data_IF_840562621088
#
_entry.id   IF_840562621088
#
_cell.length_a   1.000
_cell.length_b   1.000
_cell.length_c   1.000
_cell.angle_alpha   90.00
_cell.angle_beta   90.00
_cell.angle_gamma   90.00
#
_symmetry.space_group_name_H-M   'P 1'
#
loop_
_entity.id
_entity.type
_entity.pdbx_description
1 polymer ?
#
# COMPACT_ATOMS: atom_id res chain seq x y z
N UNK A 1 -10.16 4.75 20.91
CA UNK A 1 -10.10 4.01 20.64
C UNK A 1 -9.72 2.96 19.44
N UNK A 2 -8.74 2.28 19.14
CA UNK A 2 -8.70 1.76 18.12
C UNK A 2 -9.19 0.54 17.87
N UNK A 3 -9.70 0.96 17.06
CA UNK A 3 -10.43 -0.11 15.70
C UNK A 3 -10.40 -0.76 15.07
N UNK A 4 -9.98 -1.77 15.56
CA UNK A 4 -8.80 -3.34 15.19
C UNK A 4 -10.04 -3.74 14.25
N UNK A 5 -9.27 -3.25 12.57
CA UNK A 5 -9.87 -3.60 11.41
C UNK A 5 -9.84 -4.71 11.04
N UNK A 6 -10.48 -5.92 11.21
CA UNK A 6 -10.66 -7.79 11.23
C UNK A 6 -10.97 -7.77 9.49
N UNK A 7 -8.98 -8.61 9.28
CA UNK A 7 -9.58 -9.43 7.91
C UNK A 7 -10.80 -9.53 7.30
N UNK A 8 -11.32 -9.11 5.86
CA UNK A 8 -12.18 -9.55 5.59
C UNK A 8 -12.23 -10.93 5.32
N UNK A 9 -13.54 -11.70 5.21
CA UNK A 9 -13.74 -12.87 4.65
C UNK A 9 -13.88 -12.70 2.84
N UNK A 10 -13.41 -14.01 2.00
CA UNK A 10 -13.76 -14.15 1.21
C UNK A 10 -15.12 -13.48 0.22
N UNK A 11 -15.76 -13.98 0.52
CA UNK A 11 -17.09 -13.02 0.14
C UNK A 11 -17.30 -11.62 0.84
N UNK A 12 -16.66 -11.10 1.67
CA UNK A 12 -16.88 -9.58 2.08
C UNK A 12 -15.49 -9.04 0.71
N UNK A 13 -14.75 -9.61 0.95
CA UNK A 13 -13.67 -9.23 -0.14
C UNK A 13 -14.48 -8.79 -1.68
N UNK A 14 -14.84 -9.87 -2.17
CA UNK A 14 -15.80 -10.04 -3.11
C UNK A 14 -17.13 -8.51 -2.90
N UNK A 15 -17.80 -8.55 -2.10
CA UNK A 15 -18.74 -7.57 -1.59
C UNK A 15 -17.87 -5.70 -1.73
N UNK A 16 -16.67 -5.98 -0.91
CA UNK A 16 -15.92 -4.68 -0.76
C UNK A 16 -15.29 -4.28 -2.49
N UNK A 17 -14.93 -5.12 -2.84
CA UNK A 17 -14.28 -5.16 -4.64
C UNK A 17 -15.55 -4.45 -5.59
N UNK A 18 -16.89 -5.04 -5.33
CA UNK A 18 -17.82 -4.59 -5.68
C UNK A 18 -17.99 -3.43 -5.94
N UNK A 19 -18.29 -3.25 -5.04
CA UNK A 19 -18.84 -1.53 -4.51
C UNK A 19 -17.44 -0.71 -5.19
N UNK A 20 -16.01 -1.01 -4.65
CA UNK A 20 -14.80 -0.03 -5.05
C UNK A 20 -14.99 0.29 -6.90
N UNK A 21 -15.26 -1.16 -7.61
CA UNK A 21 -15.45 -1.23 -9.13
C UNK A 21 -16.15 -0.72 -9.90
N UNK A 22 -17.57 -0.23 -8.82
CA UNK A 22 -18.87 -0.03 -9.27
C UNK A 22 -18.69 1.85 -9.08
N UNK A 23 -18.50 2.31 -7.97
CA UNK A 23 -17.72 3.89 -7.71
C UNK A 23 -16.85 4.34 -8.71
N UNK A 24 -15.95 3.34 -9.16
CA UNK A 24 -15.25 3.97 -10.03
C UNK A 24 -15.75 4.02 -11.17
N UNK A 25 -16.40 3.36 -11.50
CA UNK A 25 -16.93 2.99 -12.98
C UNK A 25 -18.22 3.92 -13.22
N UNK A 26 -18.90 4.39 -12.14
CA UNK A 26 -20.46 5.01 -12.20
C UNK A 26 -19.93 6.79 -11.62
N UNK A 27 -18.74 7.00 -10.27
CA UNK A 27 -18.43 8.41 -9.67
C UNK A 27 -19.61 8.63 -8.43
N UNK A 28 -21.00 7.16 -8.49
CA UNK A 28 -21.21 6.99 -6.77
C UNK A 28 -21.47 6.10 -6.32
N UNK A 29 -22.03 5.67 -5.49
CA UNK A 29 -22.01 4.76 -4.64
C UNK A 29 -23.47 3.51 -4.98
N UNK A 30 -23.05 2.00 -4.99
CA UNK A 30 -24.26 1.51 -5.50
C UNK A 30 -25.07 0.88 -4.23
N UNK A 31 -26.62 1.36 -4.64
CA UNK A 31 -27.34 1.39 -4.02
C UNK A 31 -27.69 -0.47 -3.79
N UNK A 32 -28.53 -0.80 -2.90
CA UNK A 32 -28.42 -2.31 -1.84
C UNK A 32 -29.21 -3.47 -3.17
N UNK A 33 -29.97 -2.56 -4.18
CA UNK A 33 -30.88 -3.36 -5.22
C UNK A 33 -29.53 -3.71 -5.95
N UNK A 34 -28.68 -2.54 -6.58
CA UNK A 34 -27.34 -3.25 -7.78
C UNK A 34 -26.41 -3.39 -6.78
N UNK A 35 -26.04 -3.57 -5.73
CA UNK A 35 -25.66 -4.85 -4.90
C UNK A 35 -25.80 -6.11 -5.01
N UNK A 36 -27.32 -6.35 -4.76
CA UNK A 36 -27.78 -7.68 -4.71
C UNK A 36 -27.80 -8.33 -6.40
N UNK A 37 -28.02 -7.25 -7.70
CA UNK A 37 -28.30 -7.97 -8.97
C UNK A 37 -26.18 -8.14 -9.06
N UNK A 38 -25.54 -7.11 -9.13
CA UNK A 38 -23.91 -7.64 -9.23
C UNK A 38 -23.45 -8.86 -8.12
N UNK A 39 -23.61 -9.10 -6.96
CA UNK A 39 -23.14 -10.01 -6.34
C UNK A 39 -24.06 -10.94 -6.52
N UNK A 40 -25.08 -11.30 -6.90
CA UNK A 40 -26.26 -12.49 -7.34
C UNK A 40 -27.21 -12.95 -5.81
N UNK A 41 -26.96 -11.79 -4.93
CA UNK A 41 -27.89 -12.05 -3.45
C UNK A 41 -29.68 -12.63 -3.60
N UNK A 42 -29.86 -13.51 -3.22
CA UNK A 42 -30.94 -13.85 -3.23
C UNK A 42 -31.98 -12.87 -2.41
N UNK A 43 -31.79 -11.77 -1.53
CA UNK A 43 -32.42 -10.62 -0.68
C UNK A 43 -31.38 -9.37 -0.55
N UNK A 44 -32.38 -8.23 -0.71
CA UNK A 44 -31.93 -6.91 -0.42
C UNK A 44 -31.85 -6.91 0.81
N UNK A 45 -32.17 -7.65 1.90
CA UNK A 45 -31.94 -7.83 3.26
C UNK A 45 -30.95 -8.43 3.88
N UNK A 46 -30.65 -9.27 3.02
CA UNK A 46 -29.37 -10.08 3.06
C UNK A 46 -28.02 -9.41 2.60
N UNK A 47 -28.38 -8.35 1.85
CA UNK A 47 -27.51 -7.08 1.38
C UNK A 47 -27.15 -6.66 2.55
N UNK A 48 -28.10 -5.65 2.67
CA UNK A 48 -28.52 -5.30 3.75
C UNK A 48 -27.22 -5.55 5.30
N UNK A 49 -27.81 -6.97 5.75
CA UNK A 49 -26.96 -7.68 6.75
C UNK A 49 -25.77 -7.37 6.47
N UNK A 50 -25.47 -8.05 4.93
CA UNK A 50 -23.57 -7.98 4.96
C UNK A 50 -22.77 -6.90 4.75
N UNK A 51 -23.82 -5.29 4.15
CA UNK A 51 -22.97 -4.31 4.45
C UNK A 51 -22.85 -3.50 5.90
N UNK A 52 -24.01 -4.15 6.92
CA UNK A 52 -23.83 -3.40 8.05
C UNK A 52 -22.80 -4.53 8.58
N UNK A 53 -22.65 -5.44 8.61
CA UNK A 53 -21.32 -5.94 9.16
C UNK A 53 -20.16 -5.64 8.75
N UNK A 54 -19.70 -5.61 7.46
CA UNK A 54 -18.56 -4.67 7.05
C UNK A 54 -18.24 -3.15 7.70
N UNK A 55 -19.68 -2.50 8.15
CA UNK A 55 -19.93 -1.09 8.71
C UNK A 55 -18.69 -1.17 10.18
N UNK A 56 -19.64 -2.26 10.71
CA UNK A 56 -19.63 -2.62 12.49
C UNK A 56 -17.97 -3.45 12.21
N UNK A 57 -17.35 -3.72 11.02
CA UNK A 57 -16.06 -4.06 11.15
C UNK A 57 -15.01 -3.16 10.67
N UNK A 58 -15.19 -2.00 10.58
CA UNK A 58 -14.36 -0.60 9.98
C UNK A 58 -14.49 -0.78 8.50
N UNK A 59 -14.79 -1.40 7.65
CA UNK A 59 -14.57 -1.42 6.15
C UNK A 59 -15.33 -1.04 5.28
N UNK A 60 -16.57 -0.55 5.80
CA UNK A 60 -17.18 0.51 5.30
C UNK A 60 -17.87 1.70 6.11
N UNK A 61 -18.07 3.19 5.41
CA UNK A 61 -18.78 3.70 6.24
C UNK A 61 -20.13 4.48 5.24
N UNK A 62 -20.99 5.02 6.21
CA UNK A 62 -22.00 5.14 5.61
C UNK A 62 -22.11 6.86 6.18
N UNK A 63 -22.12 7.88 5.40
CA UNK A 63 -22.04 9.25 5.90
C UNK A 63 -23.66 9.67 6.07
N UNK A 64 -24.47 8.95 5.64
CA UNK A 64 -26.61 9.35 5.76
C UNK A 64 -27.23 8.25 5.99
N UNK A 65 -28.09 8.36 6.36
CA UNK A 65 -28.96 7.28 6.52
C UNK A 65 -29.34 6.86 5.12
N UNK A 66 -29.01 6.89 3.71
CA UNK A 66 -29.61 6.94 2.32
C UNK A 66 -28.36 5.74 2.02
N UNK A 67 -28.52 4.66 1.03
CA UNK A 67 -27.96 3.43 0.85
C UNK A 67 -26.78 4.35 -0.39
N UNK A 68 -26.67 5.64 -1.02
CA UNK A 68 -26.02 6.09 -2.03
C UNK A 68 -25.14 6.72 -1.28
N UNK A 69 -24.81 6.60 0.33
CA UNK A 69 -23.52 7.52 0.91
C UNK A 69 -23.01 6.43 1.48
N UNK A 70 -22.51 5.33 1.02
CA UNK A 70 -21.48 4.10 1.53
C UNK A 70 -20.16 4.51 0.60
N UNK A 71 -19.02 4.65 1.57
CA UNK A 71 -17.96 5.12 1.45
C UNK A 71 -16.57 3.47 1.48
N UNK A 72 -15.96 3.14 0.87
CA UNK A 72 -15.27 1.76 1.33
C UNK A 72 -14.65 2.19 1.91
N UNK A 73 -14.44 2.34 3.26
CA UNK A 73 -12.94 2.85 4.40
C UNK A 73 -11.88 1.57 3.76
N UNK A 74 -11.21 2.08 3.00
CA UNK A 74 -9.85 1.87 2.66
C UNK A 74 -9.15 1.61 3.47
N UNK A 75 -8.58 0.51 3.91
CA UNK A 75 -7.47 0.46 4.97
C UNK A 75 -6.10 1.09 4.10
N UNK A 76 -5.84 2.36 4.78
CA UNK A 76 -5.43 3.63 3.80
C UNK A 76 -4.57 2.85 2.66
N UNK A 77 -4.85 2.99 1.43
CA UNK A 77 -4.07 3.09 0.13
C UNK A 77 -3.00 3.72 0.61
N UNK A 78 -2.28 3.88 1.06
CA UNK A 78 -0.59 3.67 0.99
C UNK A 78 -0.21 5.50 0.90
N UNK A 79 -0.87 7.08 1.53
CA UNK A 79 -1.26 7.38 1.84
C UNK A 79 -0.56 7.65 3.28
N UNK A 80 0.40 7.10 3.32
CA UNK A 80 1.75 7.21 4.10
C UNK A 80 1.62 9.25 4.81
N UNK A 81 0.84 9.18 5.51
CA UNK A 81 0.95 10.81 6.01
C UNK A 81 2.45 10.85 6.87
N UNK A 82 3.13 11.25 6.21
CA UNK A 82 5.19 10.84 6.65
C UNK A 82 4.68 11.78 8.06
N UNK A 83 4.27 10.87 8.97
CA UNK A 83 4.68 11.34 10.22
C UNK A 83 5.52 11.31 11.04
N UNK A 84 6.55 10.18 10.64
CA UNK A 84 7.73 9.78 11.53
C UNK A 84 8.49 9.24 10.33
N UNK A 85 9.78 9.39 10.67
CA UNK A 85 10.85 8.99 9.84
C UNK A 85 10.84 7.85 10.16
N UNK A 86 10.11 6.80 10.52
CA UNK A 86 10.03 5.27 11.49
C UNK A 86 9.79 4.16 9.93
N UNK A 87 10.04 3.57 9.51
CA UNK A 87 10.06 2.76 8.80
C UNK A 87 9.37 1.38 9.73
N UNK A 88 8.25 0.55 9.29
CA UNK A 88 7.97 -0.48 9.97
C UNK A 88 8.74 -1.21 9.62
N UNK A 89 8.71 -2.71 10.57
CA UNK A 89 10.02 -3.27 10.24
C UNK A 89 9.98 -4.46 8.79
N UNK A 90 8.27 -4.63 8.46
CA UNK A 90 7.95 -5.17 7.16
C UNK A 90 8.21 -4.38 6.21
N UNK A 91 8.42 -3.07 5.84
CA UNK A 91 8.64 -2.30 4.96
C UNK A 91 10.27 -1.82 4.70
N UNK A 92 11.18 -2.11 6.21
CA UNK A 92 12.62 -2.33 5.80
C UNK A 92 13.50 -3.21 4.75
N UNK A 93 12.90 -4.47 5.64
CA UNK A 93 13.13 -5.53 4.28
C UNK A 93 12.90 -5.01 2.66
N UNK A 94 11.86 -5.07 2.45
CA UNK A 94 11.62 -4.52 1.38
C UNK A 94 12.67 -3.28 0.44
N UNK A 95 12.55 -2.42 1.63
CA UNK A 95 13.37 -1.05 1.09
C UNK A 95 14.80 -1.55 0.88
N UNK A 96 15.21 -2.23 1.78
CA UNK A 96 17.11 -2.87 1.54
C UNK A 96 17.13 -3.88 0.28
N UNK A 97 15.78 -5.11 -0.15
CA UNK A 97 15.99 -5.62 -1.16
C UNK A 97 15.92 -4.95 -2.26
N UNK A 98 14.97 -4.06 -2.32
CA UNK A 98 15.16 -2.97 -3.45
C UNK A 98 16.41 -2.24 -3.84
N UNK A 99 16.89 -1.85 -2.67
CA UNK A 99 18.20 -0.80 -2.94
C UNK A 99 19.78 -2.21 -3.37
N UNK A 100 19.01 -2.93 -2.47
CA UNK A 100 20.58 -4.01 -2.86
C UNK A 100 19.84 -4.34 -4.72
N UNK A 101 19.03 -4.62 -5.23
CA UNK A 101 18.55 -4.62 -6.78
C UNK A 101 19.41 -3.37 -7.45
N UNK A 102 19.43 -2.39 -7.01
CA UNK A 102 20.16 -1.03 -7.77
C UNK A 102 21.73 -1.30 -7.75
N UNK A 103 21.72 -1.70 -7.01
CA UNK A 103 23.57 -2.03 -6.95
C UNK A 103 23.80 -2.76 -7.52
N UNK A 104 22.96 -3.99 -7.46
CA UNK A 104 23.08 -5.22 -8.32
C UNK A 104 23.41 -4.99 -9.76
N UNK A 105 21.94 -3.94 -10.04
CA UNK A 105 22.08 -3.54 -12.30
C UNK A 105 23.80 -2.48 -12.21
N UNK A 106 23.72 -1.22 -11.30
CA UNK A 106 25.03 -0.90 -11.54
C UNK A 106 25.87 -1.42 -11.69
N UNK A 107 25.85 -2.56 -11.31
CA UNK A 107 27.73 -3.75 -11.18
C UNK A 107 27.43 -4.38 -12.53
N UNK A 108 26.06 -5.03 -12.98
CA UNK A 108 25.96 -5.32 -14.17
C UNK A 108 26.04 -5.05 -15.41
N UNK A 109 25.76 -3.67 -15.51
CA UNK A 109 26.09 -2.87 -16.40
C UNK A 109 27.39 -2.49 -17.07
N UNK A 110 28.47 -2.52 -16.54
CA UNK A 110 29.95 -2.49 -16.24
C UNK A 110 30.12 -0.40 -16.96
N UNK A 111 28.76 -0.02 -17.23
CA UNK A 111 29.34 1.40 -17.09
C UNK A 111 28.84 2.50 -16.48
N UNK A 112 29.08 2.69 -15.43
CA UNK A 112 28.47 3.77 -14.07
C UNK A 112 28.81 4.73 -14.76
N UNK A 113 27.25 5.23 -14.92
CA UNK A 113 27.33 6.97 -15.28
C UNK A 113 27.25 7.60 -14.22
N UNK A 114 27.84 8.96 -14.18
CA UNK A 114 28.23 9.51 -12.63
C UNK A 114 27.38 9.68 -11.92
N UNK A 115 25.53 9.94 -12.59
CA UNK A 115 24.63 10.07 -11.58
C UNK A 115 24.14 8.73 -11.22
N UNK A 116 24.31 7.91 -12.02
CA UNK A 116 23.68 6.56 -11.05
C UNK A 116 24.62 6.38 -9.89
N UNK A 117 26.17 6.34 -9.57
CA UNK A 117 26.94 6.22 -8.69
C UNK A 117 26.32 7.22 -7.73
N UNK A 118 25.85 9.11 -8.03
CA UNK A 118 25.07 9.99 -6.88
C UNK A 118 23.92 9.46 -6.41
N UNK A 119 23.41 8.75 -7.40
CA UNK A 119 21.68 7.80 -6.75
C UNK A 119 21.79 7.24 -5.38
N UNK A 120 23.03 6.10 -6.05
CA UNK A 120 23.51 5.20 -4.97
C UNK A 120 23.94 5.86 -3.25
N UNK A 121 24.71 6.71 -3.62
CA UNK A 121 24.82 7.71 -2.33
C UNK A 121 23.91 8.04 -1.86
N UNK A 122 22.32 9.15 -2.69
CA UNK A 122 21.97 9.43 -1.96
C UNK A 122 21.06 8.05 -1.13
N UNK A 123 20.48 6.86 -1.83
CA UNK A 123 19.73 6.12 -1.19
C UNK A 123 20.50 5.62 -0.10
N UNK A 124 21.73 5.52 0.51
CA UNK A 124 22.63 4.82 1.44
C UNK A 124 22.84 5.98 2.37
N UNK A 125 22.36 7.82 2.08
CA UNK A 125 22.06 8.53 2.81
C UNK A 125 21.04 8.61 3.50
N UNK A 126 19.88 8.69 2.83
CA UNK A 126 18.33 8.21 2.87
C UNK A 126 18.54 7.23 3.97
N UNK A 127 18.95 6.11 4.06
CA UNK A 127 19.00 4.76 5.09
C UNK A 127 19.33 5.48 6.59
N UNK A 128 20.41 6.26 6.37
CA UNK A 128 20.54 6.97 7.39
C UNK A 128 19.53 7.99 8.14
N UNK A 129 19.03 8.80 7.15
CA UNK A 129 18.24 9.43 7.91
C UNK A 129 16.83 8.55 8.42
N UNK A 130 16.44 7.45 7.86
CA UNK A 130 15.23 6.53 8.18
C UNK A 130 15.65 5.56 9.20
N UNK A 131 16.79 5.97 9.77
CA UNK A 131 17.39 4.78 10.98
C UNK A 131 17.45 3.93 11.02
N UNK A 132 17.90 3.31 9.68
CA UNK A 132 18.55 2.33 8.84
C UNK A 132 20.02 2.33 8.80
N UNK A 133 20.92 2.32 10.09
CA UNK A 133 22.50 2.20 9.97
C UNK A 133 23.06 1.00 9.32
N UNK A 134 22.32 -0.01 9.86
CA UNK A 134 23.07 -1.41 10.31
C UNK A 134 23.03 -1.99 7.92
N UNK A 135 22.20 -1.26 7.42
CA UNK A 135 22.04 -1.72 6.22
C UNK A 135 22.77 -0.73 5.74
N UNK A 136 22.53 1.16 5.76
CA UNK A 136 23.87 1.70 5.17
C UNK A 136 25.12 1.38 5.02
N UNK A 137 25.27 0.70 6.34
CA UNK A 137 26.70 0.39 6.60
C UNK A 137 27.15 -0.95 5.82
N UNK A 138 26.60 -2.18 5.68
CA UNK A 138 26.23 -2.93 4.92
C UNK A 138 26.63 -2.29 3.13
N UNK A 139 25.95 -1.45 2.79
CA UNK A 139 26.23 -0.44 1.13
C UNK A 139 27.23 0.17 1.30
N UNK A 140 27.99 0.56 2.05
CA UNK A 140 28.99 1.49 2.11
C UNK A 140 30.33 1.32 1.25
N UNK A 141 30.86 -0.12 1.62
CA UNK A 141 31.92 -0.66 1.21
C UNK A 141 31.38 -0.85 -0.49
N UNK A 142 30.50 -1.28 -1.11
CA UNK A 142 29.68 -1.41 -2.86
C UNK A 142 30.16 -0.17 -2.96
N UNK A 143 29.59 1.20 -2.66
CA UNK A 143 29.82 2.37 -2.83
C UNK A 143 30.94 2.76 -3.57
N UNK A 144 32.52 2.32 -2.33
CA UNK A 144 33.56 3.00 -2.05
C UNK A 144 34.10 1.73 -3.40
N UNK A 145 33.78 0.71 -3.80
CA UNK A 145 34.43 -0.48 -5.11
C UNK A 145 33.72 0.06 -6.46
N UNK A 146 32.53 0.58 -6.06
CA UNK A 146 31.80 1.58 -7.72
C UNK A 146 32.12 2.87 -7.55
N UNK A 147 32.97 3.55 -7.36
CA UNK A 147 33.49 4.79 -7.22
C UNK A 147 35.08 4.24 -7.74
N UNK A 148 36.26 3.49 -7.14
CA UNK A 148 37.30 3.09 -7.31
C UNK A 148 36.71 2.45 -9.17
N UNK A 149 36.17 1.51 -9.46
CA UNK A 149 35.65 0.84 -10.88
C UNK A 149 35.74 1.99 -11.92
N UNK A 150 35.33 3.40 -11.43
CA UNK A 150 35.19 4.57 -12.43
C UNK A 150 36.39 5.02 -12.74
N UNK A 151 37.60 5.17 -12.10
CA UNK A 151 38.86 5.61 -12.16
C UNK A 151 39.78 4.58 -12.70
#
# INVERSE_FOLDING_TARGET
MEEKIIRPTKKQRELLGFIEEFITRHGYSPSYREIMQGLNYNSVATVALHVNNLIKRGHLQKRDHSARSLEVVNAPAMTSVIATNQIKPGEEKWLVEKIDHFFNQAEQTGQLKGSQLDQLYVLVGTLKVLGLEGAAQSFMPRLHQLKNKKQ
#
